data_IF_466238300594
#
_entry.id   IF_466238300594
#
_cell.length_a   1.000
_cell.length_b   1.000
_cell.length_c   1.000
_cell.angle_alpha   90.00
_cell.angle_beta   90.00
_cell.angle_gamma   90.00
#
_symmetry.space_group_name_H-M   'P 1'
#
loop_
_entity.id
_entity.type
_entity.pdbx_description
1 polymer ?
#
# COMPACT_ATOMS: atom_id res chain seq x y z
N UNK A 1 -2.96 -55.45 8.37
CA UNK A 1 -1.93 -54.45 8.90
C UNK A 1 -2.00 -53.34 7.69
N UNK A 2 -1.41 -53.87 6.58
CA UNK A 2 -0.95 -52.71 5.39
C UNK A 2 -2.38 -51.67 5.08
N UNK A 3 -3.42 -51.87 5.30
CA UNK A 3 -4.61 -51.19 4.86
C UNK A 3 -4.48 -50.31 5.73
N UNK A 4 -4.31 -50.50 7.02
CA UNK A 4 -4.69 -49.14 8.34
C UNK A 4 -3.16 -48.37 7.92
N UNK A 5 -1.86 -48.94 7.67
CA UNK A 5 -0.67 -47.95 7.27
C UNK A 5 -1.22 -46.89 5.98
N UNK A 6 -1.82 -47.43 5.03
CA UNK A 6 -1.99 -46.75 4.27
C UNK A 6 -2.82 -45.54 4.60
N UNK A 7 -4.39 -46.14 5.03
CA UNK A 7 -5.24 -44.96 5.59
C UNK A 7 -4.58 -43.82 6.42
N UNK A 8 -3.48 -44.07 7.17
CA UNK A 8 -2.94 -43.05 8.22
C UNK A 8 -1.80 -42.38 7.27
N UNK A 9 -1.07 -42.88 6.31
CA UNK A 9 -0.39 -41.98 5.71
C UNK A 9 -1.15 -41.10 4.15
N UNK A 10 -1.94 -41.57 3.71
CA UNK A 10 -2.92 -40.92 3.25
C UNK A 10 -3.74 -39.63 3.66
N UNK A 11 -4.04 -39.90 4.91
CA UNK A 11 -4.49 -38.82 5.90
C UNK A 11 -3.56 -38.16 6.48
N UNK A 12 -2.38 -38.19 6.75
CA UNK A 12 -0.86 -37.37 7.13
C UNK A 12 -0.72 -36.38 5.75
N UNK A 13 -0.66 -37.35 4.36
CA UNK A 13 -0.47 -36.59 2.87
C UNK A 13 -1.29 -35.08 2.62
N UNK A 14 -3.13 -35.60 3.23
CA UNK A 14 -4.26 -34.78 2.97
C UNK A 14 -4.20 -33.50 4.37
N UNK A 15 -3.43 -34.08 5.42
CA UNK A 15 -3.37 -32.92 6.46
C UNK A 15 -2.29 -32.35 6.27
N UNK A 16 -1.36 -32.62 5.58
CA UNK A 16 -0.39 -31.61 4.75
C UNK A 16 -0.36 -30.81 3.80
N UNK A 17 -1.76 -31.28 2.50
CA UNK A 17 -1.90 -30.62 1.49
C UNK A 17 -3.36 -29.03 2.15
N UNK A 18 -3.64 -29.47 3.26
CA UNK A 18 -4.61 -28.45 3.61
C UNK A 18 -3.73 -27.54 4.87
N UNK A 19 -2.85 -27.64 5.27
CA UNK A 19 -1.71 -26.38 5.94
C UNK A 19 -1.80 -25.82 4.64
N UNK A 20 -2.41 -24.69 4.91
CA UNK A 20 -2.59 -23.42 3.73
C UNK A 20 -0.85 -23.10 3.44
N UNK A 21 -0.74 -22.23 2.80
CA UNK A 21 0.26 -21.32 2.43
C UNK A 21 1.18 -20.35 3.81
N UNK A 22 1.18 -21.55 4.85
CA UNK A 22 2.16 -20.50 5.71
C UNK A 22 3.26 -20.89 6.01
N UNK A 23 3.91 -21.79 4.88
CA UNK A 23 4.79 -22.21 5.03
C UNK A 23 6.09 -21.22 4.24
N UNK A 24 5.52 -20.88 3.19
CA UNK A 24 6.53 -20.19 2.00
C UNK A 24 6.36 -18.51 2.57
N UNK A 25 7.48 -18.03 2.77
CA UNK A 25 7.46 -16.58 2.84
C UNK A 25 7.13 -15.28 1.65
N UNK A 26 5.78 -15.80 1.08
CA UNK A 26 4.75 -14.80 0.27
C UNK A 26 4.60 -13.51 1.26
N UNK A 27 5.59 -12.93 1.75
CA UNK A 27 4.90 -12.03 1.73
C UNK A 27 3.84 -10.98 0.63
N UNK A 28 2.78 -11.53 0.95
CA UNK A 28 1.81 -11.21 0.07
C UNK A 28 0.79 -9.68 0.24
N UNK A 29 1.72 -8.96 0.97
CA UNK A 29 1.89 -7.48 0.80
C UNK A 29 2.99 -7.33 -0.15
N UNK A 30 4.15 -7.50 -0.15
CA UNK A 30 5.22 -7.15 -1.06
C UNK A 30 4.79 -7.67 -2.71
N UNK A 31 3.79 -8.33 -2.62
CA UNK A 31 3.51 -8.93 -4.08
C UNK A 31 1.84 -7.97 -4.67
N UNK A 32 1.73 -7.34 -3.70
CA UNK A 32 0.22 -6.40 -4.10
C UNK A 32 0.67 -4.65 -3.95
N UNK A 33 1.62 -4.92 -4.92
CA UNK A 33 1.17 -3.01 -5.28
C UNK A 33 -0.22 -2.57 -5.91
N UNK A 34 -0.29 -1.78 -5.12
CA UNK A 34 -1.93 -1.03 -5.41
C UNK A 34 -2.00 -0.73 -7.24
N UNK A 35 -2.40 -0.90 -7.55
CA UNK A 35 -2.94 -0.30 -8.83
C UNK A 35 -2.85 0.97 -8.91
N UNK A 36 -2.05 1.52 -10.19
CA UNK A 36 -2.16 2.96 -10.19
C UNK A 36 -3.39 3.43 -10.22
N UNK A 37 -3.58 4.86 -9.47
CA UNK A 37 -4.74 5.13 -10.37
C UNK A 37 -4.67 5.84 -11.75
N UNK A 38 -5.80 5.57 -12.27
CA UNK A 38 -6.23 5.60 -14.19
C UNK A 38 -6.82 7.09 -14.11
N UNK A 39 -7.07 8.18 -13.00
CA UNK A 39 -7.85 9.02 -13.05
C UNK A 39 -7.09 10.21 -13.08
N UNK A 40 -7.02 11.36 -13.80
CA UNK A 40 -6.33 12.21 -14.25
C UNK A 40 -5.89 12.77 -13.16
N UNK A 41 -7.01 13.03 -11.91
CA UNK A 41 -6.12 13.58 -10.92
C UNK A 41 -5.68 13.30 -9.92
N UNK A 42 -5.36 11.70 -9.73
CA UNK A 42 -5.03 11.08 -8.74
C UNK A 42 -3.64 10.48 -9.56
N UNK A 43 -3.39 9.89 -10.63
CA UNK A 43 -2.40 9.77 -11.33
C UNK A 43 -1.25 10.90 -11.08
N UNK A 44 -1.86 12.35 -11.39
CA UNK A 44 -0.93 13.31 -11.48
C UNK A 44 -0.46 12.80 -10.51
N UNK A 45 -1.07 13.28 -8.44
CA UNK A 45 -0.78 12.70 -7.57
C UNK A 45 0.12 12.06 -7.28
N UNK A 46 -0.08 10.88 -7.61
CA UNK A 46 0.96 9.73 -7.36
C UNK A 46 2.43 10.07 -8.30
N UNK A 47 1.91 10.72 -9.31
CA UNK A 47 3.38 10.77 -9.96
C UNK A 47 4.27 11.73 -9.68
N UNK A 48 3.56 13.12 -9.06
CA UNK A 48 3.86 14.01 -7.94
C UNK A 48 4.95 13.22 -6.59
N UNK A 49 4.08 12.40 -6.28
CA UNK A 49 4.70 12.08 -5.19
C UNK A 49 6.08 10.91 -5.16
N UNK A 50 5.98 9.99 -6.35
CA UNK A 50 6.70 9.51 -6.47
C UNK A 50 8.29 10.52 -6.82
N UNK A 51 8.18 11.65 -8.08
CA UNK A 51 9.01 12.52 -7.96
C UNK A 51 9.96 13.29 -6.66
N UNK A 52 8.75 12.87 -5.56
CA UNK A 52 9.20 14.08 -4.18
C UNK A 52 9.86 12.86 -3.44
N UNK A 53 9.20 11.59 -3.29
CA UNK A 53 9.75 10.50 -2.38
C UNK A 53 10.59 9.89 -2.55
N UNK A 54 10.94 8.97 -4.09
CA UNK A 54 11.56 8.19 -4.83
C UNK A 54 10.57 7.26 -5.03
N UNK A 55 10.81 6.20 -6.19
CA UNK A 55 10.20 5.20 -6.46
C UNK A 55 9.97 3.68 -5.58
N UNK A 56 11.07 3.84 -4.48
CA UNK A 56 10.70 2.58 -3.53
C UNK A 56 9.79 3.06 -2.56
N UNK A 57 9.32 4.48 -2.12
CA UNK A 57 8.59 4.75 -1.21
C UNK A 57 7.59 3.23 -0.85
N UNK A 58 7.58 3.64 0.33
CA UNK A 58 5.88 2.88 1.03
C UNK A 58 4.88 3.28 1.24
N UNK A 59 3.73 3.39 0.98
CA UNK A 59 2.79 4.24 1.33
C UNK A 59 2.58 3.95 2.92
N UNK A 60 2.39 4.69 3.62
CA UNK A 60 1.61 4.42 5.25
C UNK A 60 -0.21 4.66 4.84
N UNK A 61 -0.59 3.64 5.51
CA UNK A 61 -1.70 3.55 6.05
C UNK A 61 -2.42 3.85 7.25
N UNK A 62 -3.02 5.07 7.54
CA UNK A 62 -3.62 5.21 8.56
C UNK A 62 -4.49 3.92 9.12
N UNK A 63 -4.47 3.38 10.38
CA UNK A 63 -5.23 2.19 11.14
C UNK A 63 -6.41 2.86 12.17
N UNK A 64 -6.21 4.12 12.14
CA UNK A 64 -6.94 4.71 12.73
C UNK A 64 -7.87 6.21 12.44
N UNK A 65 -8.90 6.60 13.14
CA UNK A 65 -9.70 7.41 12.07
C UNK A 65 -10.39 7.83 11.17
N UNK A 66 -10.40 8.95 10.81
CA UNK A 66 -11.82 9.24 9.61
C UNK A 66 -11.44 8.61 8.23
N UNK A 67 -10.14 9.03 7.63
CA UNK A 67 -9.41 8.72 6.72
C UNK A 67 -8.66 7.63 6.76
N UNK A 68 -8.56 6.49 5.97
CA UNK A 68 -7.41 5.39 6.05
C UNK A 68 -6.65 5.35 4.91
N UNK A 69 -6.93 6.06 3.88
CA UNK A 69 -5.92 6.12 2.60
C UNK A 69 -4.70 6.77 2.88
N UNK A 70 -3.88 6.09 2.52
CA UNK A 70 -2.62 6.52 2.45
C UNK A 70 -2.05 8.41 1.40
N UNK A 71 -3.23 8.16 0.50
CA UNK A 71 -3.35 9.79 0.05
C UNK A 71 -4.77 10.31 0.09
N UNK A 72 -4.80 11.35 0.99
CA UNK A 72 -5.97 12.09 1.17
C UNK A 72 -6.12 13.46 0.29
N UNK A 73 -7.09 13.55 -0.09
CA UNK A 73 -7.63 14.93 -0.62
C UNK A 73 -8.67 15.18 -0.14
N UNK A 74 -8.22 16.62 -0.18
CA UNK A 74 -9.32 17.65 0.88
C UNK A 74 -8.82 18.84 0.69
N UNK A 75 -9.38 19.81 1.27
CA UNK A 75 -9.19 21.41 1.20
C UNK A 75 -8.43 21.92 2.67
N UNK A 76 -7.17 21.68 2.34
CA UNK A 76 -5.96 21.50 2.70
C UNK A 76 -5.12 22.74 3.07
N UNK A 77 -5.67 23.53 2.15
CA UNK A 77 -4.93 25.11 2.09
C UNK A 77 -5.57 26.28 2.37
N UNK A 78 -7.21 26.01 2.42
CA UNK A 78 -7.95 27.00 2.17
C UNK A 78 -8.61 27.93 0.69
N UNK A 79 -9.58 27.78 0.79
CA UNK A 79 -9.87 28.36 -0.56
C UNK A 79 -10.63 28.01 -1.84
N UNK A 80 -10.93 26.30 -1.35
CA UNK A 80 -11.68 25.48 -2.39
C UNK A 80 -10.87 24.87 -3.32
N UNK A 81 -9.42 25.12 -3.26
CA UNK A 81 -8.47 24.71 -4.40
C UNK A 81 -7.97 23.06 -3.61
N UNK A 82 -7.80 22.24 -4.68
CA UNK A 82 -7.91 20.70 -4.08
C UNK A 82 -6.49 20.82 -3.54
N UNK A 83 -6.43 20.59 -2.27
CA UNK A 83 -5.36 20.05 -1.65
C UNK A 83 -5.32 18.38 -1.45
N UNK A 84 -3.80 17.55 -1.81
CA UNK A 84 -3.88 16.05 -1.49
C UNK A 84 -2.53 15.89 -0.17
N UNK A 85 -3.01 15.21 0.44
CA UNK A 85 -1.45 14.70 1.61
C UNK A 85 -1.10 13.48 1.51
N UNK A 86 -0.31 13.20 1.31
CA UNK A 86 0.01 11.59 1.38
C UNK A 86 1.01 11.15 2.33
N UNK A 87 1.57 10.03 3.32
CA UNK A 87 1.63 9.42 4.16
C UNK A 87 2.71 8.09 3.32
N UNK A 88 3.76 8.43 3.60
CA UNK A 88 4.81 7.18 3.30
C UNK A 88 6.30 7.28 3.86
N UNK A 89 7.48 6.07 3.76
CA UNK A 89 8.58 5.91 4.31
C UNK A 89 9.40 6.07 2.97
N UNK A 90 10.30 6.80 3.13
CA UNK A 90 11.23 6.89 2.04
C UNK A 90 11.68 5.21 1.49
N UNK A 91 11.78 4.39 2.97
CA UNK A 91 12.11 2.83 2.14
C UNK A 91 12.42 2.12 3.19
N UNK A 92 12.42 0.59 3.41
CA UNK A 92 12.31 -0.17 4.31
C UNK A 92 13.17 0.03 5.28
N UNK A 93 14.48 0.81 4.94
CA UNK A 93 15.25 0.76 6.12
C UNK A 93 15.06 2.64 7.11
N UNK A 94 14.45 3.10 6.17
CA UNK A 94 13.48 4.36 6.78
C UNK A 94 12.63 4.30 7.84
N UNK A 95 12.15 4.14 9.10
CA UNK A 95 11.19 3.56 9.95
C UNK A 95 10.71 4.78 10.40
N UNK A 96 11.09 6.20 9.95
CA UNK A 96 10.56 7.20 10.09
C UNK A 96 9.05 7.80 8.91
N UNK A 97 7.48 7.30 9.21
CA UNK A 97 6.39 7.94 8.04
C UNK A 97 6.80 9.83 8.34
N UNK A 98 6.92 10.20 6.95
CA UNK A 98 6.84 11.58 6.16
C UNK A 98 5.48 11.53 6.05
N UNK A 99 5.34 12.71 5.96
CA UNK A 99 3.97 13.44 4.81
C UNK A 99 4.07 14.07 3.79
N UNK A 100 3.56 14.26 2.94
CA UNK A 100 3.94 15.33 1.58
C UNK A 100 2.44 16.05 1.44
N UNK A 101 2.72 17.22 1.31
CA UNK A 101 1.73 18.11 1.11
C UNK A 101 1.80 18.44 -0.79
N UNK A 102 0.49 18.60 -1.26
CA UNK A 102 0.51 18.48 -2.92
C UNK A 102 -0.60 19.50 -3.15
N UNK A 103 -0.51 20.50 -3.91
CA UNK A 103 -1.52 21.64 -4.16
C UNK A 103 -1.97 21.82 -5.79
N UNK A 104 -3.17 21.47 -6.16
CA UNK A 104 -3.95 21.81 -7.01
C UNK A 104 -3.19 23.27 -7.09
N UNK A 105 -2.91 24.14 -8.86
CA UNK A 105 -2.82 25.48 -9.28
C UNK A 105 -2.43 25.20 -10.26
N UNK A 106 -3.32 26.27 -10.99
CA UNK A 106 -3.30 26.48 -12.51
C UNK A 106 -3.55 25.28 -13.28
N UNK A 107 -4.36 24.42 -12.58
CA UNK A 107 -5.04 22.85 -13.25
C UNK A 107 -3.83 21.90 -12.91
N UNK A 108 -2.24 22.70 -12.10
CA UNK A 108 -1.36 21.08 -12.35
C UNK A 108 -1.12 20.75 -10.49
N UNK A 109 -0.92 19.91 -10.30
CA UNK A 109 -0.42 19.53 -9.04
C UNK A 109 0.90 20.07 -8.82
N UNK A 110 1.17 20.61 -7.38
CA UNK A 110 2.46 20.86 -7.36
C UNK A 110 2.98 20.34 -5.50
N UNK A 111 4.22 20.45 -5.45
CA UNK A 111 4.34 20.16 -3.90
C UNK A 111 4.59 21.46 -3.24
N UNK A 112 3.70 21.22 -1.97
CA UNK A 112 3.52 22.62 -1.27
C UNK A 112 4.47 22.34 0.10
N UNK A 113 5.00 21.31 0.14
CA UNK A 113 5.88 20.56 1.82
C UNK A 113 6.36 19.14 1.62
#
# INVERSE_FOLDING_TARGET
MGRRAAALAAALLLAAALSGCSFAGLDAQALMRAPRPTGENEADIQNLLEQTAGDEMILKYPEAGQYHAAIVSHDLFGGGSGGAMAFYQKDENSPSTSVAFMRKAGGKWQNAG
#
